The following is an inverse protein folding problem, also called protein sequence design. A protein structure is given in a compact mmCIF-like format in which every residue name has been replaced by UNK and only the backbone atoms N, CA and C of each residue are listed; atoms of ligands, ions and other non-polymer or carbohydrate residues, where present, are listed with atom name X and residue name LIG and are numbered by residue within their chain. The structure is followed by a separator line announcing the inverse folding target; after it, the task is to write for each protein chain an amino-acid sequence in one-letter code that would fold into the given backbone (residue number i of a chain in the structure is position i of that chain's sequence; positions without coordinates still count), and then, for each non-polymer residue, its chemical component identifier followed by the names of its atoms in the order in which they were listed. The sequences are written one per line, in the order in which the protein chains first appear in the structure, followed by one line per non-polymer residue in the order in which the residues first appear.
data_IF_818239506305
#
_entry.id   IF_818239506305
#
_cell.length_a   1.000
_cell.length_b   1.000
_cell.length_c   1.000
_cell.angle_alpha   90.00
_cell.angle_beta   90.00
_cell.angle_gamma   90.00
#
_symmetry.space_group_name_H-M   'P 1'
#
loop_
_entity.id
_entity.type
_entity.pdbx_description
1 polymer ?
#
# COMPACT_ATOMS: atom_id res chain seq x y z
N UNK A 1 -20.14 3.73 -54.60
CA UNK A 1 -19.63 2.42 -53.67
C UNK A 1 -18.75 2.38 -52.59
N UNK A 2 -17.68 3.29 -53.22
CA UNK A 2 -16.40 3.04 -52.38
C UNK A 2 -16.47 3.60 -50.92
N UNK A 3 -17.48 4.53 -50.40
CA UNK A 3 -17.45 5.40 -49.53
C UNK A 3 -17.69 4.61 -48.23
N UNK A 4 -18.76 3.94 -48.27
CA UNK A 4 -19.73 3.24 -47.57
C UNK A 4 -18.44 2.07 -46.57
N UNK A 5 -17.84 1.59 -47.36
CA UNK A 5 -17.16 0.11 -46.94
C UNK A 5 -16.04 0.92 -46.53
N UNK A 6 -15.60 1.66 -46.56
CA UNK A 6 -14.13 2.89 -45.97
C UNK A 6 -14.65 3.29 -44.64
N UNK A 7 -15.74 4.45 -44.60
CA UNK A 7 -16.80 4.62 -43.45
C UNK A 7 -16.50 3.62 -42.35
N UNK A 8 -17.33 2.82 -42.36
CA UNK A 8 -17.58 1.53 -41.50
C UNK A 8 -16.46 1.01 -41.20
N UNK A 9 -15.31 0.76 -42.02
CA UNK A 9 -13.94 0.25 -41.73
C UNK A 9 -13.49 1.89 -40.40
N UNK A 10 -13.22 2.40 -40.75
CA UNK A 10 -12.91 3.59 -39.38
C UNK A 10 -13.53 3.57 -38.66
N UNK A 11 -15.25 3.60 -38.22
CA UNK A 11 -15.93 3.60 -37.60
C UNK A 11 -15.87 2.49 -36.60
N UNK A 12 -15.44 1.21 -36.66
CA UNK A 12 -14.31 -0.44 -36.03
C UNK A 12 -13.49 -0.18 -36.04
N UNK A 13 -12.55 0.77 -36.42
CA UNK A 13 -10.74 0.87 -35.74
C UNK A 13 -11.27 2.10 -34.81
N UNK A 14 -11.87 2.71 -35.18
CA UNK A 14 -12.38 3.65 -33.72
C UNK A 14 -13.08 3.43 -32.32
N UNK A 15 -14.10 2.69 -32.64
CA UNK A 15 -14.55 1.70 -31.41
C UNK A 15 -13.48 0.55 -30.98
N UNK A 16 -12.60 0.02 -31.78
CA UNK A 16 -11.52 -1.36 -31.30
C UNK A 16 -10.74 -0.15 -30.15
N UNK A 17 -10.14 0.95 -31.32
CA UNK A 17 -9.30 1.93 -30.32
C UNK A 17 -9.99 2.54 -28.77
N UNK A 18 -11.25 3.03 -28.58
CA UNK A 18 -11.63 2.68 -27.45
C UNK A 18 -11.97 1.70 -26.93
N UNK A 19 -12.18 0.97 -26.95
CA UNK A 19 -12.29 -0.38 -25.90
C UNK A 19 -10.62 -0.89 -25.82
N UNK A 20 -9.73 -1.10 -26.57
CA UNK A 20 -8.66 -1.25 -26.04
C UNK A 20 -8.22 -0.11 -24.90
N UNK A 21 -7.93 0.79 -25.42
CA UNK A 21 -7.84 2.62 -24.55
C UNK A 21 -8.56 1.87 -22.92
N UNK A 22 -9.94 1.71 -23.17
CA UNK A 22 -10.92 1.42 -21.99
C UNK A 22 -9.90 0.06 -20.89
N UNK A 23 -9.85 -0.82 -21.89
CA UNK A 23 -9.27 -2.07 -21.17
C UNK A 23 -7.34 -1.67 -20.32
N UNK A 24 -6.81 -1.23 -21.08
CA UNK A 24 -5.82 -0.67 -20.75
C UNK A 24 -6.09 0.15 -19.61
N UNK A 25 -6.59 1.05 -19.43
CA UNK A 25 -6.84 1.87 -18.30
C UNK A 25 -7.49 1.34 -17.32
N UNK A 26 -8.50 0.02 -17.52
CA UNK A 26 -8.76 -0.36 -16.24
C UNK A 26 -8.28 -1.94 -15.78
N UNK A 27 -7.13 -2.11 -16.53
CA UNK A 27 -6.03 -2.99 -16.28
C UNK A 27 -5.06 -2.42 -15.18
N UNK A 28 -4.44 -1.22 -15.69
CA UNK A 28 -3.53 -0.16 -15.02
C UNK A 28 -4.21 0.03 -13.47
N UNK A 29 -5.82 0.50 -13.62
CA UNK A 29 -6.37 0.95 -12.21
C UNK A 29 -5.92 -0.22 -11.32
N UNK A 30 -6.38 -1.85 -12.08
CA UNK A 30 -6.24 -2.71 -11.09
C UNK A 30 -5.01 -3.01 -10.65
N UNK A 31 -3.91 -3.15 -11.18
CA UNK A 31 -2.74 -3.56 -11.13
C UNK A 31 -2.28 -2.34 -9.91
N UNK A 32 -2.36 -0.87 -10.16
CA UNK A 32 -2.37 0.13 -8.74
C UNK A 32 -3.34 -0.45 -7.29
N UNK A 33 -4.43 -0.56 -7.87
CA UNK A 33 -4.96 -1.99 -6.57
C UNK A 33 -4.62 -2.81 -5.94
N UNK A 34 -4.18 -3.30 -6.61
CA UNK A 34 -3.40 -4.53 -6.15
C UNK A 34 -1.86 -4.33 -5.46
N UNK A 35 -1.42 -3.48 -5.91
CA UNK A 35 -0.15 -2.79 -5.60
C UNK A 35 -0.37 -2.51 -4.94
N UNK A 36 -1.19 -1.18 -3.83
CA UNK A 36 -1.36 -0.57 -2.86
C UNK A 36 -2.30 -1.85 -1.58
N UNK A 37 -3.14 -2.56 -1.94
CA UNK A 37 -3.45 -3.63 -0.85
C UNK A 37 -1.81 -4.32 -1.04
N UNK A 38 -1.02 -4.69 -1.53
CA UNK A 38 0.16 -5.65 -1.14
C UNK A 38 1.13 -4.71 -0.29
N UNK A 39 0.91 -3.31 -0.46
CA UNK A 39 2.27 -2.46 0.25
C UNK A 39 1.19 -2.78 1.74
N UNK A 40 0.08 -2.07 1.57
CA UNK A 40 -0.70 -2.00 3.07
C UNK A 40 -0.40 -3.12 3.57
N UNK A 41 -1.12 -4.61 3.10
CA UNK A 41 -0.64 -6.02 4.06
C UNK A 41 0.60 -6.13 4.67
N UNK A 42 1.76 -5.74 3.71
CA UNK A 42 3.22 -5.36 4.29
C UNK A 42 3.68 -4.97 5.35
N UNK A 43 3.10 -3.96 5.28
CA UNK A 43 3.54 -2.76 6.52
C UNK A 43 2.58 -3.04 7.97
N UNK A 44 1.84 -3.92 7.63
CA UNK A 44 0.62 -4.19 9.06
C UNK A 44 1.88 -5.56 9.29
N UNK A 45 2.08 -6.79 8.21
CA UNK A 45 2.53 -8.21 8.37
C UNK A 45 3.96 -7.37 9.35
N UNK A 46 4.73 -6.15 9.14
CA UNK A 46 5.89 -5.75 9.73
C UNK A 46 5.36 -5.48 11.19
N UNK A 47 4.62 -4.80 11.22
CA UNK A 47 4.15 -4.43 12.54
C UNK A 47 3.23 -5.70 13.24
N UNK A 48 2.99 -6.74 12.82
CA UNK A 48 1.95 -7.82 13.40
C UNK A 48 3.47 -8.77 13.94
N UNK A 49 4.26 -9.03 13.67
CA UNK A 49 5.87 -9.86 13.97
C UNK A 49 6.25 -9.79 15.35
N UNK A 50 6.50 -8.57 15.66
CA UNK A 50 6.69 -8.19 17.32
C UNK A 50 5.61 -8.88 17.97
N UNK A 51 4.42 -9.12 17.78
CA UNK A 51 2.93 -9.02 18.87
C UNK A 51 2.70 -10.58 18.53
N UNK A 52 3.00 -11.24 17.58
CA UNK A 52 2.80 -12.73 16.83
C UNK A 52 4.19 -13.46 18.41
N UNK A 53 5.27 -12.73 18.49
CA UNK A 53 6.07 -13.05 19.06
C UNK A 53 6.18 -12.99 20.88
N UNK A 54 5.32 -11.82 20.93
CA UNK A 54 4.65 -11.65 21.88
C UNK A 54 3.16 -13.27 22.48
N UNK A 55 2.72 -13.43 21.76
CA UNK A 55 1.86 -14.57 22.11
C UNK A 55 2.48 -15.73 21.80
N UNK A 56 3.16 -16.04 21.75
CA UNK A 56 4.38 -17.36 21.81
C UNK A 56 5.14 -17.30 23.13
N UNK A 57 5.05 -16.40 23.73
CA UNK A 57 5.63 -16.16 24.84
C UNK A 57 4.72 -16.53 26.00
N UNK A 58 3.02 -16.82 25.66
CA UNK A 58 2.59 -16.59 26.93
C UNK A 58 1.88 -18.27 26.42
N UNK A 59 1.68 -18.56 27.84
CA UNK A 59 0.83 -19.78 28.16
C UNK A 59 -0.42 -20.63 27.71
N UNK A 60 -1.16 -18.91 27.16
CA UNK A 60 -2.34 -19.22 27.40
C UNK A 60 -3.28 -19.18 25.53
N UNK A 61 -2.32 -19.87 24.49
CA UNK A 61 -2.29 -20.06 22.92
C UNK A 61 -2.88 -21.55 23.08
N UNK A 62 -4.22 -22.21 22.56
CA UNK A 62 -4.64 -23.51 22.22
C UNK A 62 -3.57 -24.22 21.24
N UNK A 63 -3.05 -25.21 21.32
CA UNK A 63 -1.90 -25.95 20.52
C UNK A 63 -2.12 -25.66 18.77
N UNK A 64 -3.38 -25.57 18.24
CA UNK A 64 -3.80 -25.51 16.99
C UNK A 64 -3.33 -24.21 16.76
N UNK A 65 -3.40 -22.91 17.87
CA UNK A 65 -3.24 -21.74 17.55
C UNK A 65 -2.25 -21.25 17.27
N UNK A 66 -1.46 -21.96 18.36
CA UNK A 66 -0.03 -21.77 18.74
C UNK A 66 0.55 -22.13 16.80
N UNK A 67 0.14 -23.33 16.51
CA UNK A 67 0.51 -23.84 15.20
C UNK A 67 0.33 -22.53 13.92
N UNK A 68 -1.15 -22.33 13.64
CA UNK A 68 -0.96 -21.72 13.02
C UNK A 68 -0.31 -20.11 12.85
N UNK A 69 -0.16 -19.49 14.24
CA UNK A 69 0.41 -18.45 14.57
C UNK A 69 1.98 -18.38 13.92
N UNK A 70 2.43 -19.69 14.44
CA UNK A 70 3.87 -19.72 13.86
C UNK A 70 4.18 -19.94 12.35
N UNK A 71 2.70 -20.71 11.30
CA UNK A 71 3.01 -20.75 10.20
C UNK A 71 2.57 -19.28 9.69
N UNK A 72 1.51 -18.52 9.98
CA UNK A 72 1.53 -17.08 9.97
C UNK A 72 2.90 -16.18 10.11
N UNK A 73 3.81 -16.65 10.52
CA UNK A 73 4.47 -15.57 10.74
C UNK A 73 5.43 -15.64 9.84
N UNK A 74 6.10 -17.29 9.28
CA UNK A 74 6.58 -17.85 8.83
C UNK A 74 6.66 -17.14 6.99
N UNK A 75 4.93 -16.65 6.75
CA UNK A 75 4.86 -16.17 5.77
C UNK A 75 4.87 -14.69 5.66
N UNK A 76 4.87 -13.84 7.26
CA UNK A 76 5.00 -12.38 6.83
C UNK A 76 6.13 -11.88 7.05
N UNK A 77 7.41 -12.96 7.57
CA UNK A 77 8.52 -12.85 7.28
C UNK A 77 9.06 -12.56 5.91
N UNK A 78 8.29 -13.44 5.16
CA UNK A 78 8.99 -13.93 3.71
C UNK A 78 7.96 -12.38 3.13
N UNK A 79 6.94 -11.72 3.04
CA UNK A 79 6.33 -10.87 2.46
C UNK A 79 7.20 -9.62 2.70
N UNK A 80 7.62 -9.36 4.32
CA UNK A 80 8.52 -8.20 4.67
C UNK A 80 9.42 -7.94 4.23
N UNK A 81 10.61 -9.20 4.06
CA UNK A 81 11.71 -9.19 3.08
C UNK A 81 11.31 -8.74 1.88
N UNK A 82 10.60 -9.28 1.02
CA UNK A 82 10.54 -9.05 -0.50
C UNK A 82 9.58 -7.44 -0.58
N UNK A 83 9.52 -7.00 0.38
CA UNK A 83 8.56 -5.48 0.17
C UNK A 83 9.34 -4.82 0.73
N UNK A 84 10.67 -4.62 1.43
CA UNK A 84 11.60 -4.25 1.71
C UNK A 84 12.30 -4.20 0.63
N UNK A 85 12.96 -5.42 -0.04
CA UNK A 85 14.19 -5.65 -1.20
C UNK A 85 13.16 -4.65 -2.30
N UNK A 86 11.93 -4.87 -2.59
CA UNK A 86 11.39 -3.95 -3.52
C UNK A 86 11.59 -2.31 -3.27
N UNK A 87 11.95 -2.03 -2.29
CA UNK A 87 11.96 -0.48 -2.13
C UNK A 87 13.26 -0.50 -1.99
N UNK A 88 14.14 -1.28 -1.64
CA UNK A 88 15.48 -0.74 -1.48
C UNK A 88 16.37 -1.18 -3.29
N UNK A 89 15.43 -1.88 -4.00
CA UNK A 89 16.22 -1.77 -4.88
C UNK A 89 15.33 -0.98 -6.15
N UNK A 90 14.40 -0.29 -6.27
CA UNK A 90 14.16 0.89 -6.49
C UNK A 90 15.11 1.76 -7.02
N UNK A 91 15.81 2.46 -6.12
CA UNK A 91 16.82 3.70 -5.54
C UNK A 91 15.87 4.79 -5.56
N UNK A 92 16.05 6.28 -6.88
CA UNK A 92 15.32 7.19 -6.15
C UNK A 92 13.84 7.60 -7.02
N UNK A 93 13.38 8.50 -6.48
CA UNK A 93 11.63 8.19 -6.83
C UNK A 93 11.82 9.84 -7.28
N UNK A 94 11.45 10.40 -7.85
CA UNK A 94 10.99 11.44 -8.47
C UNK A 94 9.63 11.84 -8.57
N UNK A 95 9.69 13.09 -7.87
CA UNK A 95 8.39 14.14 -7.40
C UNK A 95 7.78 14.86 -8.69
N UNK A 96 6.54 15.20 -9.52
CA UNK A 96 5.90 15.91 -10.48
C UNK A 96 6.81 17.41 -10.59
N UNK A 97 7.32 17.72 -9.08
CA UNK A 97 7.80 19.01 -8.48
C UNK A 97 9.44 19.10 -8.69
N UNK A 98 9.96 17.99 -8.95
CA UNK A 98 11.37 17.62 -8.97
C UNK A 98 12.35 17.58 -7.88
N UNK A 99 11.27 17.18 -6.64
CA UNK A 99 12.15 16.39 -5.52
C UNK A 99 12.45 15.50 -5.98
N UNK A 100 13.60 15.06 -5.02
CA UNK A 100 14.20 13.65 -5.30
C UNK A 100 14.34 12.76 -3.78
N UNK A 101 13.65 11.47 -3.33
CA UNK A 101 14.00 10.74 -2.56
C UNK A 101 14.38 9.20 -2.53
N UNK A 102 15.13 8.91 -1.60
CA UNK A 102 15.21 7.33 -1.89
C UNK A 102 14.12 6.28 -1.18
N UNK A 103 13.48 5.82 -2.16
CA UNK A 103 12.76 5.06 -2.22
C UNK A 103 11.95 4.16 -0.59
N UNK A 104 13.24 3.97 -0.59
CA UNK A 104 13.66 3.14 1.21
C UNK A 104 13.25 4.20 2.28
N UNK A 105 13.49 5.57 1.96
CA UNK A 105 13.04 6.61 3.36
C UNK A 105 11.73 6.48 3.49
N UNK A 106 10.78 6.46 1.93
CA UNK A 106 9.51 6.36 1.84
C UNK A 106 8.82 4.85 2.51
N UNK A 107 9.92 4.28 1.96
CA UNK A 107 9.60 2.83 2.89
C UNK A 107 9.28 3.27 4.85
N UNK A 108 10.48 3.47 5.00
CA UNK A 108 10.61 4.22 6.42
C UNK A 108 9.57 4.58 7.01
N UNK A 109 9.42 6.01 6.63
CA UNK A 109 8.13 6.92 6.84
C UNK A 109 7.42 5.87 7.05
N UNK A 110 6.33 5.68 5.95
CA UNK A 110 4.95 4.73 5.90
C UNK A 110 5.40 3.24 6.90
N UNK A 111 6.37 2.64 7.33
CA UNK A 111 6.37 1.96 8.14
C UNK A 111 6.17 2.06 9.42
N UNK A 112 6.82 3.32 10.31
CA UNK A 112 6.75 3.95 11.03
C UNK A 112 5.56 4.18 11.62
N UNK A 113 4.70 5.02 10.89
CA UNK A 113 3.64 5.24 10.62
C UNK A 113 2.22 4.06 11.01
N UNK A 114 2.99 3.05 10.35
CA UNK A 114 2.12 1.36 10.45
C UNK A 114 2.71 1.06 12.30
N UNK A 115 3.44 0.93 12.65
CA UNK A 115 3.97 0.55 13.80
C UNK A 115 3.60 1.22 14.92
N UNK A 116 4.00 2.94 14.94
CA UNK A 116 3.25 3.64 16.02
C UNK A 116 1.28 3.48 15.91
N UNK A 117 0.59 3.55 14.42
CA UNK A 117 -0.59 2.89 14.42
C UNK A 117 -1.32 1.93 15.69
N UNK A 118 -0.43 0.66 15.13
CA UNK A 118 -0.95 -0.60 15.15
C UNK A 118 -0.17 -0.83 17.16
N UNK A 119 0.94 0.00 17.44
CA UNK A 119 0.84 0.24 18.86
C UNK A 119 0.36 0.31 19.68
N UNK A 120 -0.88 1.21 19.59
CA UNK A 120 -2.19 2.01 20.03
C UNK A 120 -2.57 1.04 20.95
N UNK A 121 -3.56 0.97 22.05
CA UNK A 121 -4.59 0.85 22.57
C UNK A 121 -6.00 0.87 21.60
N UNK A 122 -6.66 -0.24 21.85
CA UNK A 122 -8.22 0.20 21.14
C UNK A 122 -8.87 0.84 20.83
N UNK A 123 -9.24 1.41 22.06
CA UNK A 123 -9.33 2.83 22.62
C UNK A 123 -9.08 4.35 22.04
N UNK A 124 -7.85 3.94 21.51
CA UNK A 124 -7.18 5.60 21.25
C UNK A 124 -7.15 5.28 19.99
N UNK A 125 -7.36 4.34 18.99
CA UNK A 125 -7.52 3.92 17.60
C UNK A 125 -8.89 4.59 17.29
N UNK A 126 -9.71 3.74 18.01
CA UNK A 126 -11.46 4.90 17.92
C UNK A 126 -11.57 6.26 17.59
N UNK A 127 -10.44 6.34 18.91
CA UNK A 127 -10.43 7.96 19.18
C UNK A 127 -9.64 8.94 17.98
N UNK A 128 -8.84 8.51 17.45
CA UNK A 128 -8.24 8.67 16.24
C UNK A 128 -8.94 8.68 15.03
N UNK A 129 -10.08 7.37 15.27
CA UNK A 129 -10.63 7.42 13.55
C UNK A 129 -11.76 8.29 13.60
N UNK A 130 -12.43 8.65 14.85
CA UNK A 130 -13.16 9.68 14.89
C UNK A 130 -12.86 11.07 14.81
N UNK A 131 -11.60 11.37 15.53
CA UNK A 131 -10.52 12.53 15.00
C UNK A 131 -10.59 12.91 13.43
N UNK A 132 -10.57 11.57 12.84
CA UNK A 132 -10.16 11.43 10.96
C UNK A 132 -11.07 12.10 10.18
N UNK A 133 -12.20 11.31 10.95
CA UNK A 133 -13.99 11.54 10.36
C UNK A 133 -14.30 13.45 10.87
N UNK A 134 -14.12 13.85 11.52
CA UNK A 134 -14.00 15.22 11.52
C UNK A 134 -13.25 15.89 10.75
N UNK A 135 -12.34 16.04 10.30
CA UNK A 135 -11.21 16.64 9.87
C UNK A 135 -11.66 16.24 8.50
N UNK A 136 -12.41 15.46 7.85
CA UNK A 136 -12.70 15.07 6.71
C UNK A 136 -13.65 15.78 6.48
N UNK A 137 -15.25 15.84 7.38
CA UNK A 137 -15.94 16.58 7.46
C UNK A 137 -15.49 18.40 7.25
N UNK A 138 -14.60 18.61 8.41
CA UNK A 138 -13.97 20.07 8.18
C UNK A 138 -13.26 20.22 6.83
N UNK A 139 -13.46 19.48 5.87
CA UNK A 139 -12.82 19.56 4.41
C UNK A 139 -10.97 19.82 4.24
N UNK A 140 -10.48 19.18 5.46
CA UNK A 140 -9.15 18.85 5.31
C UNK A 140 -8.54 18.03 4.42
N UNK A 141 -7.41 18.20 3.57
CA UNK A 141 -7.18 17.43 2.28
C UNK A 141 -5.81 16.79 2.46
N UNK A 142 -5.48 15.49 2.86
CA UNK A 142 -4.25 15.09 3.52
C UNK A 142 -3.36 14.83 2.35
N UNK A 143 -3.44 15.43 1.12
CA UNK A 143 -2.53 15.76 0.33
C UNK A 143 -1.79 16.64 0.23
N UNK A 144 -2.27 18.17 1.26
CA UNK A 144 -1.47 19.19 1.77
C UNK A 144 -1.14 19.46 2.76
N UNK A 145 -1.22 18.36 3.53
CA UNK A 145 -0.83 17.78 4.60
C UNK A 145 1.00 17.62 4.60
N UNK A 146 1.76 18.46 4.96
CA UNK A 146 3.32 17.84 5.02
C UNK A 146 3.68 17.34 5.89
N UNK A 147 4.50 16.01 5.24
CA UNK A 147 5.07 15.07 6.14
C UNK A 147 6.66 16.01 6.37
N UNK A 148 6.86 16.04 7.73
CA UNK A 148 8.11 16.72 7.81
C UNK A 148 9.28 15.12 7.48
N UNK A 149 10.09 15.09 6.75
CA UNK A 149 11.09 14.61 5.91
C UNK A 149 12.21 14.24 7.13
N UNK A 150 12.93 13.32 7.78
CA UNK A 150 14.08 13.12 8.46
C UNK A 150 14.71 12.16 7.52
N UNK A 151 15.59 12.09 7.18
CA UNK A 151 16.75 11.22 6.31
C UNK A 151 17.59 10.25 7.81
N UNK A 152 16.96 9.11 7.02
CA UNK A 152 17.92 7.93 7.90
C UNK A 152 19.46 8.36 7.89
N UNK A 153 20.05 9.06 8.95
CA UNK A 153 21.59 8.69 8.92
C UNK A 153 21.83 7.31 9.11
N UNK A 154 22.56 6.99 8.17
CA UNK A 154 23.58 5.86 8.21
C UNK A 154 24.74 6.02 8.89
#
# INVERSE_FOLDING_TARGET
MIEAKTIQKYKTKRLWRSIMNNIIINNSNKQRLANNAYNEISFIAQSLIPKIDTLKETNKPKHQLKKAVNDLLSELEKITKEHYSNFSDYGIVESDEGCKHEALDIYNVTAKAYDELLSLPANEITSLMALNRRLKDSGVDYKQVLIDYQPILK
#
